data_IF_662301441895
#
_entry.id   IF_662301441895
#
_cell.length_a   1.000
_cell.length_b   1.000
_cell.length_c   1.000
_cell.angle_alpha   90.00
_cell.angle_beta   90.00
_cell.angle_gamma   90.00
#
_symmetry.space_group_name_H-M   'P 1'
#
loop_
_entity.id
_entity.type
_entity.pdbx_description
1 polymer ?
#
# COMPACT_ATOMS: atom_id res chain seq x y z
N UNK A 1 45.80 17.08 16.29
CA UNK A 1 44.43 17.33 15.95
C UNK A 1 44.17 16.22 15.32
N UNK A 2 43.17 15.40 15.82
CA UNK A 2 42.69 13.83 14.90
C UNK A 2 41.32 13.72 14.58
N UNK A 3 40.98 13.65 13.43
CA UNK A 3 39.90 13.65 13.01
C UNK A 3 39.25 11.87 13.74
N UNK A 4 38.20 11.92 14.44
CA UNK A 4 37.47 10.85 14.90
C UNK A 4 36.70 10.93 13.93
N UNK A 5 37.08 9.58 12.88
CA UNK A 5 36.08 8.51 11.70
C UNK A 5 35.24 8.02 13.05
N UNK A 6 34.09 7.89 13.01
CA UNK A 6 32.79 7.05 13.20
C UNK A 6 32.45 6.07 12.69
N UNK A 7 32.86 4.87 13.55
CA UNK A 7 32.79 3.16 12.58
C UNK A 7 31.42 2.96 12.19
N UNK A 8 30.54 4.19 12.10
CA UNK A 8 28.87 3.60 11.73
C UNK A 8 29.13 3.86 10.09
N UNK A 9 30.18 4.25 9.76
CA UNK A 9 29.97 4.64 7.74
C UNK A 9 31.00 3.71 6.79
N UNK A 10 31.35 2.41 7.48
CA UNK A 10 32.05 1.59 6.89
C UNK A 10 31.20 -0.06 6.71
N UNK A 11 30.34 0.01 7.12
CA UNK A 11 29.08 -0.87 6.99
C UNK A 11 28.16 -1.20 5.69
N UNK A 12 28.96 -0.50 4.44
CA UNK A 12 27.79 -0.47 3.40
C UNK A 12 29.17 -0.38 2.22
N UNK A 13 30.42 -0.52 2.09
CA UNK A 13 31.25 -0.71 1.23
C UNK A 13 31.88 -2.00 0.55
N UNK A 14 31.12 -2.72 1.47
CA UNK A 14 32.15 -4.05 1.37
C UNK A 14 31.08 -5.11 0.65
N UNK A 15 29.72 -4.85 0.60
CA UNK A 15 29.06 -6.12 -0.28
C UNK A 15 28.96 -6.09 -2.08
N UNK A 16 29.91 -4.70 -2.79
CA UNK A 16 29.33 -4.39 -4.05
C UNK A 16 30.45 -4.93 -4.76
N UNK A 17 31.38 -5.47 -4.42
CA UNK A 17 33.21 -5.67 -5.14
C UNK A 17 33.24 -7.52 -5.71
N UNK A 18 32.90 -7.76 -5.24
CA UNK A 18 32.28 -9.63 -5.97
C UNK A 18 31.86 -10.59 -6.57
N UNK A 19 30.94 -9.23 -7.12
CA UNK A 19 29.46 -10.00 -8.58
C UNK A 19 29.96 -9.72 -9.92
N UNK A 20 31.24 -9.38 -10.38
CA UNK A 20 31.28 -8.89 -11.01
C UNK A 20 32.72 -10.38 -12.25
N UNK A 21 31.69 -11.48 -12.31
CA UNK A 21 32.55 -12.61 -13.10
C UNK A 21 31.62 -13.75 -12.90
N UNK A 22 30.52 -13.69 -13.38
CA UNK A 22 29.76 -14.98 -13.98
C UNK A 22 29.38 -14.80 -15.55
N UNK A 23 30.15 -15.83 -16.15
CA UNK A 23 29.57 -15.75 -17.69
C UNK A 23 27.95 -16.11 -18.19
N UNK A 24 27.36 -15.13 -18.90
CA UNK A 24 26.06 -15.50 -19.33
C UNK A 24 26.30 -16.75 -20.05
N UNK A 25 25.40 -17.26 -19.51
CA UNK A 25 24.49 -18.35 -20.54
C UNK A 25 23.65 -18.18 -21.42
N UNK A 26 23.55 -17.75 -22.52
CA UNK A 26 22.05 -18.36 -23.67
C UNK A 26 20.52 -17.75 -22.84
N UNK A 27 21.05 -16.28 -23.79
CA UNK A 27 18.93 -15.59 -23.89
C UNK A 27 18.39 -16.55 -24.70
N UNK A 28 17.84 -17.28 -23.89
CA UNK A 28 16.14 -17.77 -24.59
C UNK A 28 15.53 -16.43 -24.86
N UNK A 29 14.97 -16.12 -25.72
CA UNK A 29 14.12 -14.91 -26.22
C UNK A 29 12.77 -15.25 -25.86
N UNK A 30 12.74 -14.69 -24.84
CA UNK A 30 11.64 -14.37 -23.74
C UNK A 30 11.45 -12.74 -24.57
N UNK A 31 9.79 -12.91 -25.14
CA UNK A 31 9.43 -11.94 -25.59
C UNK A 31 9.25 -11.14 -24.42
N UNK A 32 9.96 -9.88 -24.19
CA UNK A 32 9.28 -8.93 -23.01
C UNK A 32 8.29 -8.55 -23.81
N UNK A 33 6.99 -9.00 -22.59
CA UNK A 33 5.60 -8.28 -23.22
C UNK A 33 6.26 -6.62 -22.67
N UNK A 34 6.41 -5.95 -23.46
CA UNK A 34 6.95 -4.32 -23.40
C UNK A 34 5.46 -4.08 -22.57
N UNK A 35 5.59 -3.27 -20.59
CA UNK A 35 4.91 -3.12 -20.35
C UNK A 35 4.86 -1.53 -20.94
N UNK A 36 3.73 -0.91 -20.88
CA UNK A 36 2.86 0.29 -20.91
C UNK A 36 2.22 0.53 -20.01
N UNK A 37 2.24 1.07 -18.84
CA UNK A 37 1.48 1.51 -17.98
C UNK A 37 0.70 2.53 -18.20
N UNK A 38 -0.95 2.92 -17.53
CA UNK A 38 -1.27 3.91 -17.97
C UNK A 38 -1.43 5.29 -16.96
N UNK A 39 -0.32 4.71 -15.88
CA UNK A 39 -0.26 5.64 -14.79
C UNK A 39 0.32 7.06 -15.05
N UNK A 40 -0.11 8.32 -14.51
CA UNK A 40 0.47 9.45 -14.56
C UNK A 40 2.48 9.33 -13.49
N UNK A 41 2.96 10.14 -14.47
CA UNK A 41 4.50 9.86 -13.46
C UNK A 41 4.06 10.85 -12.33
N UNK A 42 5.25 9.94 -11.43
CA UNK A 42 5.92 10.56 -9.93
C UNK A 42 5.99 12.62 -9.98
N UNK A 43 4.92 12.89 -9.27
CA UNK A 43 5.35 14.86 -9.13
C UNK A 43 6.24 14.72 -8.02
N UNK A 44 6.27 13.82 -6.97
CA UNK A 44 7.10 13.99 -5.91
C UNK A 44 8.72 13.81 -6.05
N UNK A 45 9.23 13.40 -7.04
CA UNK A 45 10.58 12.57 -7.07
C UNK A 45 11.79 14.03 -6.70
N UNK A 46 11.37 14.75 -7.24
CA UNK A 46 12.19 16.09 -7.35
C UNK A 46 12.18 17.28 -6.12
N UNK A 47 11.13 16.58 -5.39
CA UNK A 47 10.52 17.69 -4.20
C UNK A 47 11.00 17.05 -2.79
N UNK A 48 11.07 16.10 -3.27
CA UNK A 48 11.32 15.38 -1.97
C UNK A 48 12.55 13.67 -2.02
N UNK A 49 13.65 14.42 -2.78
CA UNK A 49 14.75 13.28 -3.35
C UNK A 49 15.21 12.47 -2.10
N UNK A 50 15.67 13.16 -1.33
CA UNK A 50 16.25 11.97 -0.07
C UNK A 50 14.77 10.67 0.02
N UNK A 51 13.43 10.67 0.08
CA UNK A 51 12.46 10.02 0.27
C UNK A 51 12.52 8.99 -0.77
N UNK A 52 11.66 7.81 -0.91
CA UNK A 52 11.16 6.88 -1.35
C UNK A 52 9.89 7.50 -1.60
N UNK A 53 9.48 7.88 -3.15
CA UNK A 53 8.02 8.76 -3.82
C UNK A 53 7.36 7.62 -5.00
N UNK A 54 6.76 7.55 -5.26
CA UNK A 54 5.84 6.83 -6.17
C UNK A 54 4.49 7.10 -6.26
N UNK A 55 3.64 6.69 -7.25
CA UNK A 55 2.32 6.43 -7.43
C UNK A 55 1.69 5.26 -7.30
N UNK A 56 0.97 5.18 -6.46
CA UNK A 56 0.03 3.92 -5.86
C UNK A 56 -1.23 4.09 -6.83
N UNK A 57 -1.99 3.36 -7.72
CA UNK A 57 -2.77 3.52 -8.41
C UNK A 57 -3.42 1.81 -7.94
N UNK A 58 -4.43 2.08 -6.98
CA UNK A 58 -5.17 1.13 -6.23
C UNK A 58 -6.49 1.01 -6.21
N UNK A 59 -7.44 -0.45 -6.58
CA UNK A 59 -8.00 -0.39 -5.50
C UNK A 59 -8.41 -0.38 -4.22
N UNK A 60 -9.04 0.16 -3.25
CA UNK A 60 -9.09 -0.21 -1.86
C UNK A 60 -10.51 -0.81 -1.63
N UNK A 61 -10.40 -1.72 -0.91
CA UNK A 61 -12.02 -2.20 -0.64
C UNK A 61 -11.67 -2.41 0.64
N UNK A 62 -13.19 -2.57 1.50
CA UNK A 62 -13.52 -2.90 3.13
C UNK A 62 -14.17 -3.89 2.99
N UNK A 63 -13.36 -4.89 3.64
CA UNK A 63 -14.86 -6.47 4.10
C UNK A 63 -14.69 -6.06 5.55
N UNK A 64 -16.05 -6.04 5.75
CA UNK A 64 -16.76 -6.15 7.22
C UNK A 64 -16.45 -7.71 7.58
N UNK A 65 -15.19 -7.87 8.59
CA UNK A 65 -15.55 -9.17 9.47
C UNK A 65 -16.29 -9.33 10.76
N UNK A 66 -16.49 -10.40 11.51
CA UNK A 66 -17.04 -10.45 13.08
C UNK A 66 -15.41 -9.79 13.06
N UNK A 67 -16.15 -9.23 14.84
CA UNK A 67 -14.95 -8.70 15.70
C UNK A 67 -14.14 -9.84 16.28
N UNK A 68 -15.03 -10.93 16.57
CA UNK A 68 -14.50 -11.87 17.35
C UNK A 68 -13.52 -12.51 16.09
N UNK A 69 -13.64 -12.56 14.38
CA UNK A 69 -13.04 -12.85 13.78
C UNK A 69 -11.23 -11.90 13.80
N UNK A 70 -11.71 -10.88 13.77
CA UNK A 70 -10.35 -10.46 13.40
C UNK A 70 -9.86 -10.05 15.12
N UNK A 71 -10.51 -10.61 16.31
CA UNK A 71 -9.60 -10.75 17.38
C UNK A 71 -8.77 -12.43 17.08
N UNK A 72 -9.41 -13.28 16.65
CA UNK A 72 -8.51 -14.54 16.48
C UNK A 72 -7.42 -14.22 15.55
N UNK A 73 -7.43 -13.31 14.59
CA UNK A 73 -6.63 -13.52 13.40
C UNK A 73 -5.27 -12.23 13.57
N UNK A 74 -5.53 -11.20 14.48
CA UNK A 74 -5.02 -10.14 14.89
C UNK A 74 -3.99 -11.04 16.48
N UNK A 75 -2.32 -10.75 16.29
CA UNK A 75 -1.67 -10.84 17.20
C UNK A 75 -2.59 -10.32 18.47
N UNK A 76 -2.56 -10.91 19.66
CA UNK A 76 -3.75 -11.03 21.30
C UNK A 76 -2.76 -9.68 21.75
N UNK A 77 -1.74 -9.34 21.43
CA UNK A 77 -0.92 -8.01 22.03
C UNK A 77 -1.59 -6.75 21.60
N UNK A 78 -1.93 -6.52 20.49
CA UNK A 78 -2.55 -5.66 19.86
C UNK A 78 -3.88 -5.39 19.96
N UNK A 79 -4.27 -4.07 20.65
CA UNK A 79 -5.37 -3.61 20.85
C UNK A 79 -6.52 -2.83 19.19
N UNK A 80 -8.17 -3.53 19.32
CA UNK A 80 -8.42 -2.55 18.35
C UNK A 80 -9.10 -1.49 18.83
N UNK A 81 -8.92 -0.12 18.30
CA UNK A 81 -9.44 0.68 18.26
C UNK A 81 -11.21 1.40 17.87
N UNK A 82 -11.79 0.04 18.28
CA UNK A 82 -13.30 0.18 17.87
C UNK A 82 -13.73 1.25 17.73
N UNK A 83 -13.68 2.19 18.78
CA UNK A 83 -14.01 3.76 19.12
C UNK A 83 -13.48 4.57 17.97
N UNK A 84 -12.40 4.36 17.39
CA UNK A 84 -11.67 5.50 16.34
C UNK A 84 -12.32 5.08 15.15
N UNK A 85 -12.61 3.54 14.24
CA UNK A 85 -13.39 3.64 13.15
C UNK A 85 -14.51 3.85 13.42
N UNK A 86 -15.28 3.89 14.62
CA UNK A 86 -17.01 3.80 14.62
C UNK A 86 -17.06 5.72 14.75
N UNK A 87 -16.06 6.32 14.93
CA UNK A 87 -16.23 7.86 14.82
C UNK A 87 -16.33 8.25 13.16
N UNK A 88 -15.44 7.21 12.54
CA UNK A 88 -15.49 7.78 11.05
C UNK A 88 -16.20 7.01 10.23
N UNK A 89 -17.12 5.92 10.89
CA UNK A 89 -18.31 5.12 10.36
C UNK A 89 -19.50 4.85 10.65
N UNK A 90 -19.90 5.84 11.27
CA UNK A 90 -20.84 5.58 12.69
C UNK A 90 -21.79 4.00 12.57
N UNK A 91 -22.51 3.93 11.01
CA UNK A 91 -23.13 3.09 10.28
C UNK A 91 -22.20 2.08 10.09
N UNK A 92 -20.95 1.74 10.55
CA UNK A 92 -20.59 0.18 10.29
C UNK A 92 -21.07 -0.74 11.23
N UNK A 93 -21.45 -1.92 10.67
CA UNK A 93 -22.25 -2.94 11.46
C UNK A 93 -21.54 -3.11 12.72
N UNK A 94 -22.74 -3.54 13.71
CA UNK A 94 -22.58 -3.81 14.97
C UNK A 94 -21.44 -4.79 14.81
N UNK A 95 -20.61 -5.06 16.27
CA UNK A 95 -19.95 -6.68 16.30
C UNK A 95 -18.90 -6.69 15.07
N UNK A 96 -19.11 -6.03 14.04
CA UNK A 96 -17.75 -6.23 12.47
C UNK A 96 -16.62 -4.89 13.10
N UNK A 97 -15.51 -5.65 12.06
CA UNK A 97 -14.31 -4.91 11.94
C UNK A 97 -14.00 -4.74 10.46
N UNK A 98 -13.74 -3.44 10.03
CA UNK A 98 -12.75 -3.29 8.66
C UNK A 98 -11.28 -3.66 8.22
N UNK A 99 -11.49 -4.81 7.89
CA UNK A 99 -10.57 -5.24 7.18
C UNK A 99 -10.16 -4.73 5.80
N UNK A 100 -9.27 -4.20 5.54
CA UNK A 100 -8.75 -3.52 4.44
C UNK A 100 -8.08 -4.12 3.37
N UNK A 101 -8.97 -4.39 1.86
CA UNK A 101 -7.80 -4.94 0.71
C UNK A 101 -7.17 -3.73 0.25
N UNK A 102 -5.80 -3.62 -0.23
CA UNK A 102 -5.18 -2.82 -0.93
C UNK A 102 -4.78 -3.55 -1.84
N UNK A 103 -5.00 -3.89 -3.03
CA UNK A 103 -5.07 -4.17 -4.02
C UNK A 103 -4.01 -3.30 -5.35
N UNK A 104 -2.85 -2.79 -5.57
CA UNK A 104 -2.46 -1.91 -6.19
C UNK A 104 -1.01 -1.95 -7.32
N UNK A 105 -1.23 -1.57 -7.72
CA UNK A 105 -0.19 -0.87 -9.00
C UNK A 105 1.02 -0.13 -8.13
N UNK A 106 2.26 -0.02 -7.98
CA UNK A 106 3.38 0.45 -7.27
C UNK A 106 3.67 1.04 -8.83
N UNK A 107 4.11 2.33 -9.24
CA UNK A 107 4.28 3.17 -10.44
C UNK A 107 5.29 4.37 -10.04
N UNK A 108 6.52 4.27 -10.70
CA UNK A 108 7.33 5.81 -11.13
C UNK A 108 8.11 5.38 -9.85
N UNK A 109 8.33 4.48 -8.78
CA UNK A 109 9.03 4.85 -7.36
C UNK A 109 10.05 4.91 -7.35
N UNK A 110 10.98 5.83 -6.82
CA UNK A 110 12.01 6.37 -6.90
C UNK A 110 12.97 6.67 -5.89
N UNK A 111 13.98 6.85 -5.92
CA UNK A 111 14.64 7.30 -4.33
C UNK A 111 15.78 8.38 -5.21
N UNK A 112 15.36 9.33 -5.66
CA UNK A 112 16.14 10.31 -6.33
C UNK A 112 17.28 10.93 -6.03
N UNK A 113 17.57 11.64 -4.62
CA UNK A 113 19.09 11.96 -4.17
C UNK A 113 19.98 10.75 -4.43
N UNK A 114 19.51 9.80 -4.83
CA UNK A 114 20.29 8.11 -4.86
C UNK A 114 20.22 7.88 -6.16
N UNK A 115 19.84 8.28 -7.38
CA UNK A 115 19.89 7.49 -8.38
C UNK A 115 19.23 6.46 -8.71
N UNK A 116 18.21 5.25 -7.72
CA UNK A 116 17.64 5.16 -7.61
C UNK A 116 15.61 4.91 -8.42
N UNK A 117 15.90 3.56 -9.14
CA UNK A 117 14.26 3.83 -9.69
C UNK A 117 13.97 2.33 -9.70
N UNK A 118 13.06 2.20 -8.68
CA UNK A 118 12.32 0.45 -8.52
C UNK A 118 11.41 0.59 -9.90
N UNK A 119 11.10 -0.45 -10.93
CA UNK A 119 10.75 -1.40 -11.30
C UNK A 119 9.12 -1.15 -11.01
N UNK A 120 8.19 -0.76 -12.20
CA UNK A 120 6.87 -0.81 -11.68
C UNK A 120 6.19 -2.17 -11.24
N UNK A 121 5.62 -2.57 -10.01
CA UNK A 121 5.60 -3.60 -9.84
C UNK A 121 4.05 -3.80 -9.25
N UNK A 122 3.20 -5.03 -9.06
CA UNK A 122 1.88 -5.09 -8.02
C UNK A 122 2.08 -5.78 -6.87
N UNK A 123 0.91 -5.29 -5.82
CA UNK A 123 0.98 -6.00 -4.44
C UNK A 123 -0.53 -6.05 -4.04
N UNK A 124 -0.97 -6.85 -3.49
CA UNK A 124 -1.85 -7.22 -2.60
C UNK A 124 -1.89 -8.06 -1.18
N UNK A 125 -2.99 -7.39 -0.49
CA UNK A 125 -2.67 -8.33 0.71
C UNK A 125 -4.04 -7.73 1.52
N UNK A 126 -4.13 -8.31 2.88
CA UNK A 126 -5.03 -7.92 3.58
C UNK A 126 -4.36 -6.92 4.83
N UNK A 127 -4.97 -6.05 4.96
CA UNK A 127 -4.25 -5.14 6.27
C UNK A 127 -5.53 -4.46 7.41
N UNK A 128 -4.87 -4.67 8.09
CA UNK A 128 -5.84 -4.57 9.33
C UNK A 128 -5.53 -3.37 10.28
N UNK A 129 -6.36 -2.27 10.00
CA UNK A 129 -6.05 -0.66 10.67
C UNK A 129 -6.66 -0.92 12.21
N UNK A 130 -6.48 0.24 12.66
CA UNK A 130 -7.08 0.91 14.04
C UNK A 130 -6.41 0.11 14.93
N UNK A 131 -5.09 -0.38 15.09
CA UNK A 131 -4.47 -1.25 16.16
C UNK A 131 -4.27 -0.19 16.99
N UNK A 132 -4.13 -0.48 18.11
CA UNK A 132 -3.38 -0.01 19.21
C UNK A 132 -2.03 -1.06 19.75
N UNK A 133 -0.87 -0.75 18.60
CA UNK A 133 0.78 -0.82 18.86
C UNK A 133 1.23 -0.79 20.08
N UNK A 134 1.06 0.64 20.48
CA UNK A 134 1.53 1.18 22.23
C UNK A 134 0.59 0.93 22.89
N UNK A 135 -0.76 0.56 23.31
CA UNK A 135 -1.17 0.22 24.33
C UNK A 135 -1.66 1.48 24.96
N UNK A 136 -1.46 2.60 23.98
CA UNK A 136 -1.77 3.62 24.84
C UNK A 136 -3.17 3.94 24.64
N UNK A 137 -3.62 3.15 23.64
CA UNK A 137 -5.64 3.80 23.52
C UNK A 137 -6.20 4.50 22.62
N UNK A 138 -4.98 5.28 21.57
CA UNK A 138 -5.14 6.58 21.09
C UNK A 138 -4.46 6.23 19.18
N UNK A 139 -3.32 5.86 19.70
CA UNK A 139 -2.56 5.61 18.15
C UNK A 139 -2.82 5.05 17.63
N UNK A 140 -3.06 5.03 16.21
CA UNK A 140 -3.59 4.45 15.42
C UNK A 140 -2.98 3.61 14.25
N UNK A 141 -2.56 2.08 14.39
CA UNK A 141 -1.44 1.84 13.41
C UNK A 141 -2.14 0.79 12.67
N UNK A 142 -2.00 0.15 11.40
CA UNK A 142 -2.22 -0.40 10.34
C UNK A 142 -1.23 -1.71 10.53
N UNK A 143 -1.94 -3.46 10.70
CA UNK A 143 -0.94 -4.20 10.60
C UNK A 143 -1.13 -4.59 9.39
N UNK A 144 -0.06 -4.77 8.39
CA UNK A 144 -0.05 -5.75 7.09
C UNK A 144 1.10 -6.88 7.39
N UNK A 145 0.47 -7.97 7.40
CA UNK A 145 1.32 -9.12 8.06
C UNK A 145 1.98 -10.42 6.51
N UNK A 146 0.71 -9.88 5.57
CA UNK A 146 1.88 -10.36 4.34
C UNK A 146 0.80 -10.08 3.25
N UNK A 147 1.93 -10.44 2.19
CA UNK A 147 1.69 -9.48 1.06
C UNK A 147 1.96 -10.61 0.00
N UNK A 148 1.40 -10.31 -1.53
CA UNK A 148 1.96 -10.84 -2.79
C UNK A 148 2.38 -9.76 -3.61
N UNK A 149 3.67 -9.96 -4.05
CA UNK A 149 4.21 -8.47 -4.48
C UNK A 149 4.69 -9.42 -6.05
N UNK A 150 5.17 -8.33 -7.33
CA UNK A 150 5.15 -9.61 -8.49
C UNK A 150 6.53 -9.19 -8.31
N UNK A 151 7.31 -11.56 -9.00
CA UNK A 151 7.83 -11.90 -8.86
C UNK A 151 9.23 -11.38 -9.33
N UNK A 152 9.12 -10.30 -10.15
CA UNK A 152 10.07 -9.70 -10.93
C UNK A 152 10.72 -8.71 -10.39
N UNK A 153 9.98 -7.97 -9.36
CA UNK A 153 10.50 -7.16 -8.65
C UNK A 153 11.66 -7.46 -7.22
N UNK A 154 12.53 -7.75 -7.43
CA UNK A 154 13.27 -8.56 -6.16
C UNK A 154 13.51 -7.00 -5.44
N UNK A 155 13.92 -5.99 -5.33
CA UNK A 155 14.11 -4.93 -4.41
C UNK A 155 12.54 -4.22 -3.47
N UNK A 156 11.59 -4.91 -4.20
CA UNK A 156 10.26 -5.04 -3.52
C UNK A 156 9.57 -5.87 -2.32
N UNK A 157 10.11 -7.29 -3.42
CA UNK A 157 10.10 -8.46 -2.18
C UNK A 157 11.63 -8.47 -1.10
N UNK A 158 12.08 -7.90 -1.53
CA UNK A 158 13.18 -7.84 -0.22
C UNK A 158 12.53 -6.43 0.80
N UNK A 159 12.51 -5.35 0.17
CA UNK A 159 12.37 -4.27 1.08
C UNK A 159 10.98 -4.65 1.99
N UNK A 160 9.86 -5.10 1.47
CA UNK A 160 8.84 -5.20 2.24
C UNK A 160 9.06 -6.79 3.29
N UNK A 161 9.72 -7.35 2.86
CA UNK A 161 10.25 -8.09 4.15
C UNK A 161 10.91 -8.05 4.92
N UNK A 162 11.64 -7.03 4.92
CA UNK A 162 12.25 -6.22 6.16
C UNK A 162 12.00 -5.72 7.11
N UNK A 163 10.34 -5.11 6.73
CA UNK A 163 9.67 -5.12 7.50
C UNK A 163 9.04 -6.41 8.30
N UNK A 164 9.49 -6.99 8.29
CA UNK A 164 8.53 -8.88 8.67
C UNK A 164 7.70 -8.89 7.89
N UNK A 165 7.13 -8.80 7.30
CA UNK A 165 5.67 -8.92 6.14
C UNK A 165 5.87 -10.47 5.69
N UNK A 166 5.61 -11.41 5.71
CA UNK A 166 5.19 -12.52 5.10
C UNK A 166 5.36 -12.20 3.33
N UNK A 167 6.21 -12.53 2.60
CA UNK A 167 5.92 -11.92 1.31
C UNK A 167 6.16 -13.38 0.11
N UNK A 168 5.17 -13.57 -0.43
CA UNK A 168 4.90 -14.77 -2.03
C UNK A 168 5.53 -13.42 -2.98
N UNK A 169 6.29 -14.12 -3.98
CA UNK A 169 6.27 -13.48 -5.16
C UNK A 169 5.31 -14.29 -6.52
N UNK A 170 4.82 -12.95 -6.53
CA UNK A 170 3.48 -13.33 -7.44
C UNK A 170 3.35 -13.05 -9.24
N UNK A 171 2.66 -13.72 -10.09
CA UNK A 171 1.99 -13.00 -10.77
C UNK A 171 0.78 -12.25 -10.69
N UNK A 172 0.33 -11.60 -12.17
CA UNK A 172 -0.51 -10.47 -12.19
C UNK A 172 -1.22 -10.27 -12.95
N UNK A 173 -2.31 -10.36 -13.75
CA UNK A 173 -3.62 -10.01 -14.75
C UNK A 173 -4.36 -8.76 -13.72
N UNK A 174 -3.84 -7.67 -14.81
CA UNK A 174 -2.65 -7.42 -15.44
C UNK A 174 -1.40 -7.23 -14.88
N UNK A 175 -1.07 -7.35 -15.88
CA UNK A 175 0.53 -7.70 -15.63
C UNK A 175 0.94 -6.26 -15.44
N UNK A 176 0.61 -5.23 -15.34
CA UNK A 176 1.25 -4.02 -15.79
C UNK A 176 0.64 -2.56 -15.62
N UNK A 177 -0.92 -2.77 -14.78
CA UNK A 177 -2.03 -2.07 -14.97
C UNK A 177 -2.40 -2.41 -13.46
N UNK A 178 -2.99 -1.33 -12.42
CA UNK A 178 -4.02 -1.56 -11.55
C UNK A 178 -4.80 -2.02 -11.92
N UNK A 179 -5.85 -2.99 -12.99
CA UNK A 179 -7.11 -3.77 -13.18
C UNK A 179 -7.20 -3.17 -14.77
N UNK A 180 -7.76 -4.52 -14.95
CA UNK A 180 -7.92 -4.91 -16.22
C UNK A 180 -9.88 -4.72 -16.64
N UNK A 181 -10.13 -3.39 -17.68
CA UNK A 181 -11.73 -3.03 -18.19
C UNK A 181 -12.26 -4.93 -18.64
N UNK A 182 -13.02 -5.30 -18.00
CA UNK A 182 -14.00 -6.10 -18.43
C UNK A 182 -15.07 -5.50 -19.36
N UNK A 183 -15.59 -6.70 -20.54
CA UNK A 183 -16.48 -6.34 -21.31
C UNK A 183 -18.18 -6.39 -20.63
N UNK A 184 -18.03 -6.06 -19.61
CA UNK A 184 -19.54 -6.18 -18.89
C UNK A 184 -19.65 -4.72 -17.87
N UNK A 185 -18.43 -3.61 -17.95
CA UNK A 185 -18.61 -2.68 -17.04
C UNK A 185 -17.59 -2.86 -15.74
N UNK A 186 -16.91 -3.63 -15.38
CA UNK A 186 -16.38 -4.20 -14.22
C UNK A 186 -14.95 -4.02 -14.11
N UNK A 187 -13.83 -3.47 -13.26
CA UNK A 187 -12.85 -3.95 -13.22
C UNK A 187 -11.93 -5.32 -12.92
N UNK A 188 -11.29 -5.81 -13.38
CA UNK A 188 -10.66 -7.07 -13.03
C UNK A 188 -9.06 -6.91 -12.13
N UNK A 189 -8.86 -8.03 -10.96
CA UNK A 189 -7.00 -7.75 -10.89
C UNK A 189 -7.10 -8.74 -9.85
N UNK A 190 -6.26 -9.46 -10.40
CA UNK A 190 -5.58 -11.15 -9.78
C UNK A 190 -4.25 -10.93 -9.51
N UNK A 191 -4.01 -11.49 -8.51
CA UNK A 191 -2.51 -11.76 -8.24
C UNK A 191 -2.38 -13.33 -7.76
N UNK A 192 -1.98 -14.10 -8.64
CA UNK A 192 -1.45 -15.48 -7.85
C UNK A 192 0.49 -15.63 -7.49
N UNK A 193 0.76 -16.54 -6.50
CA UNK A 193 1.80 -16.90 -5.82
C UNK A 193 2.10 -18.05 -6.84
N UNK A 194 3.55 -18.02 -6.98
CA UNK A 194 4.14 -19.07 -7.73
C UNK A 194 4.54 -19.87 -6.65
N UNK A 195 4.76 -19.61 -5.52
CA UNK A 195 5.38 -20.41 -4.52
C UNK A 195 4.40 -21.44 -3.76
N UNK A 196 3.48 -20.78 -3.12
CA UNK A 196 2.59 -21.16 -2.67
C UNK A 196 0.73 -21.27 -3.41
N UNK A 197 0.07 -21.81 -2.34
CA UNK A 197 -1.42 -21.51 -3.39
C UNK A 197 -2.09 -20.44 -3.15
N UNK A 198 -1.72 -19.12 -2.73
CA UNK A 198 -2.01 -18.06 -2.22
C UNK A 198 -2.34 -17.33 -2.99
N UNK A 199 -4.02 -16.80 -3.22
CA UNK A 199 -4.07 -15.91 -4.44
C UNK A 199 -5.07 -14.58 -4.26
N UNK A 200 -5.47 -13.53 -4.37
CA UNK A 200 -6.58 -13.10 -4.62
C UNK A 200 -6.95 -12.48 -5.96
N UNK A 201 -8.25 -12.74 -6.17
CA UNK A 201 -9.18 -12.17 -7.26
C UNK A 201 -10.03 -10.76 -6.48
N UNK A 202 -10.20 -10.02 -7.29
CA UNK A 202 -10.81 -8.45 -6.91
C UNK A 202 -11.65 -8.29 -8.55
N UNK A 203 -13.05 -8.63 -8.43
CA UNK A 203 -14.25 -7.89 -9.51
C UNK A 203 -14.91 -6.82 -9.16
N UNK A 204 -14.68 -5.57 -9.92
CA UNK A 204 -15.36 -4.56 -8.63
C UNK A 204 -16.16 -3.52 -10.20
N UNK A 205 -17.10 -3.35 -9.97
CA UNK A 205 -18.18 -2.60 -10.74
C UNK A 205 -18.27 -0.91 -10.10
N UNK A 206 -17.95 0.18 -10.41
CA UNK A 206 -18.42 1.59 -10.77
C UNK A 206 -19.73 1.78 -10.08
N UNK A 207 -20.11 2.20 -8.56
CA UNK A 207 -21.22 2.61 -8.11
C UNK A 207 -21.54 4.18 -8.86
N UNK A 208 -22.61 3.92 -9.71
CA UNK A 208 -23.28 4.83 -10.35
C UNK A 208 -23.87 6.70 -9.60
N UNK A 209 -23.87 6.66 -8.20
CA UNK A 209 -24.36 7.61 -7.62
C UNK A 209 -22.90 7.19 -5.78
N UNK A 210 -22.12 8.25 -5.94
CA UNK A 210 -20.97 7.91 -4.79
C UNK A 210 -21.54 7.98 -3.57
N UNK A 211 -23.22 8.40 -3.17
CA UNK A 211 -23.88 7.93 -1.81
C UNK A 211 -24.32 6.68 -1.66
N UNK A 212 -23.82 5.46 -2.63
CA UNK A 212 -24.42 4.31 -2.65
C UNK A 212 -23.61 3.70 -2.19
N UNK A 213 -22.15 4.18 -2.03
CA UNK A 213 -21.05 3.58 -1.24
C UNK A 213 -21.15 3.84 0.53
N UNK A 214 -21.18 2.90 1.25
CA UNK A 214 -21.34 3.21 2.83
C UNK A 214 -20.66 3.88 3.34
N UNK A 215 -18.93 3.99 2.49
CA UNK A 215 -17.96 4.34 3.45
C UNK A 215 -17.30 5.04 2.66
N UNK A 216 -16.95 6.82 3.35
CA UNK A 216 -17.02 7.87 2.80
C UNK A 216 -15.47 7.49 2.48
N UNK A 217 -14.55 8.77 1.26
CA UNK A 217 -13.07 8.68 1.37
C UNK A 217 -12.24 9.23 2.05
N UNK A 218 -13.03 9.69 3.12
CA UNK A 218 -12.00 10.17 4.32
C UNK A 218 -11.56 8.91 5.73
N UNK A 219 -12.21 7.65 5.14
CA UNK A 219 -12.13 6.30 6.11
C UNK A 219 -11.22 5.95 5.57
N UNK A 220 -10.84 6.26 3.85
CA UNK A 220 -10.16 5.29 2.54
C UNK A 220 -8.59 6.07 3.26
N UNK A 221 -9.03 7.93 2.82
CA UNK A 221 -7.48 8.43 3.70
C UNK A 221 -7.22 8.09 5.00
N UNK A 222 -7.40 7.93 6.33
CA UNK A 222 -7.02 8.02 7.48
C UNK A 222 -6.62 6.01 7.12
N UNK A 223 -7.30 5.74 7.08
CA UNK A 223 -6.43 3.22 6.78
C UNK A 223 -4.91 4.13 6.29
N UNK A 224 -5.09 4.70 5.10
CA UNK A 224 -3.86 3.88 4.43
C UNK A 224 -2.87 5.16 4.78
N UNK A 225 -3.36 6.29 5.48
CA UNK A 225 -2.27 7.03 6.18
C UNK A 225 -1.78 6.60 7.67
N UNK A 226 -2.61 5.38 7.98
CA UNK A 226 -1.71 4.99 9.63
C UNK A 226 -0.33 4.38 8.89
N UNK A 227 0.48 4.28 10.34
CA UNK A 227 1.72 3.81 10.02
C UNK A 227 1.50 2.37 9.91
N UNK A 228 2.32 1.31 9.11
CA UNK A 228 1.76 0.02 8.70
C UNK A 228 3.51 -0.55 9.26
N UNK A 229 2.88 -1.86 10.09
CA UNK A 229 3.77 -2.58 10.62
C UNK A 229 3.13 -4.02 10.45
N UNK A 230 4.44 -5.05 10.47
CA UNK A 230 4.42 -6.47 10.25
C UNK A 230 4.84 -7.12 11.64
N UNK A 231 5.82 -7.02 12.34
CA UNK A 231 6.15 -7.49 13.53
C UNK A 231 6.61 -6.82 14.39
N UNK A 232 6.50 -5.74 14.74
CA UNK A 232 5.95 -4.02 15.62
C UNK A 232 7.03 -3.68 15.99
N UNK A 233 8.46 -4.01 15.07
CA UNK A 233 9.58 -3.23 15.30
C UNK A 233 9.72 -1.90 14.60
N UNK A 234 9.40 -2.68 13.51
CA UNK A 234 9.56 -1.49 12.37
C UNK A 234 8.39 -0.52 11.46
N UNK A 235 8.10 0.34 11.93
CA UNK A 235 7.14 1.02 11.11
C UNK A 235 7.10 1.75 9.63
N UNK A 236 6.67 1.44 8.70
CA UNK A 236 6.79 2.58 7.79
C UNK A 236 5.59 3.91 7.83
N UNK A 237 6.17 4.38 7.80
CA UNK A 237 4.89 5.60 7.22
C UNK A 237 5.17 6.03 5.93
N UNK A 238 4.08 5.52 4.90
CA UNK A 238 3.93 5.48 4.06
C UNK A 238 2.52 6.86 3.68
N UNK A 239 2.92 7.90 3.50
CA UNK A 239 2.23 8.92 3.59
C UNK A 239 1.16 9.20 2.02
N UNK A 240 0.24 8.90 1.38
CA UNK A 240 -0.45 9.08 1.00
C UNK A 240 -1.19 10.69 0.43
N UNK A 241 -0.63 11.26 -0.73
CA UNK A 241 -1.71 12.42 -0.64
C UNK A 241 -2.65 12.44 -1.73
N UNK A 242 -3.97 12.84 -1.29
CA UNK A 242 -5.24 13.04 -1.81
C UNK A 242 -5.47 14.38 -2.26
N UNK A 243 -6.48 14.75 -3.29
CA UNK A 243 -6.73 15.80 -3.48
C UNK A 243 -5.95 16.53 -4.55
N UNK A 244 -4.88 16.27 -5.39
CA UNK A 244 -3.71 16.29 -6.29
C UNK A 244 -4.40 16.17 -7.34
N UNK A 245 -3.60 16.91 -8.40
CA UNK A 245 -3.95 16.18 -10.31
C UNK A 245 -4.19 15.23 -10.66
N UNK A 246 -3.56 13.83 -9.64
CA UNK A 246 -4.04 12.46 -10.08
C UNK A 246 -5.42 12.09 -9.22
N UNK A 247 -5.81 12.89 -8.38
CA UNK A 247 -6.95 12.41 -7.62
C UNK A 247 -8.38 13.59 -7.50
N UNK A 248 -8.18 14.56 -8.84
CA UNK A 248 -9.25 15.57 -8.59
C UNK A 248 -9.48 15.23 -10.33
N UNK A 249 -10.85 16.13 -10.64
CA UNK A 249 -11.63 16.15 -11.94
C UNK A 249 -12.06 14.54 -12.55
N UNK A 250 -11.16 14.12 -13.68
CA UNK A 250 -11.82 13.55 -14.47
C UNK A 250 -10.56 11.81 -13.83
N UNK A 251 -9.56 12.22 -12.45
CA UNK A 251 -9.04 11.60 -12.24
C UNK A 251 -9.78 10.69 -10.44
N UNK A 252 -10.50 11.84 -10.28
CA UNK A 252 -11.46 11.87 -8.75
C UNK A 252 -11.21 10.25 -8.58
N UNK A 253 -11.48 9.79 -7.48
CA UNK A 253 -11.46 8.58 -6.65
C UNK A 253 -12.91 8.46 -7.07
N UNK A 254 -12.86 6.82 -7.74
CA UNK A 254 -14.37 6.61 -8.26
C UNK A 254 -14.46 4.95 -6.90
N UNK A 255 -15.92 5.68 -7.02
CA UNK A 255 -16.37 4.62 -5.78
C UNK A 255 -16.83 3.21 -6.40
N UNK A 256 -16.61 1.86 -5.90
CA UNK A 256 -16.93 0.66 -6.27
C UNK A 256 -17.87 -0.13 -5.28
N UNK A 257 -18.50 -1.14 -6.12
CA UNK A 257 -18.68 -2.35 -5.31
C UNK A 257 -19.02 -3.59 -6.66
N UNK A 258 -18.43 -4.86 -5.37
CA UNK A 258 -18.05 -5.59 -6.08
C UNK A 258 -18.04 -6.90 -4.92
N UNK A 259 -16.81 -8.46 -5.30
CA UNK A 259 -16.27 -9.15 -4.68
C UNK A 259 -14.66 -9.10 -4.54
N UNK A 260 -14.35 -10.15 -3.51
CA UNK A 260 -12.90 -10.34 -3.40
C UNK A 260 -13.11 -11.83 -2.97
N UNK A 261 -12.07 -12.61 -3.87
CA UNK A 261 -12.15 -14.17 -3.48
C UNK A 261 -10.53 -14.06 -3.49
N UNK A 262 -9.99 -14.51 -2.08
CA UNK A 262 -8.60 -14.32 -1.86
C UNK A 262 -8.52 -16.39 -0.77
N UNK A 263 -7.09 -16.74 -1.00
CA UNK A 263 -6.87 -17.73 -0.28
C UNK A 263 -5.26 -16.78 0.28
N UNK A 264 -4.97 -16.27 1.35
CA UNK A 264 -3.89 -15.75 1.85
C UNK A 264 -3.76 -15.56 3.14
N UNK A 265 -2.89 -15.04 3.56
CA UNK A 265 -2.73 -14.86 5.24
C UNK A 265 -3.30 -13.60 5.49
N UNK A 266 -3.95 -13.97 6.69
CA UNK A 266 -4.50 -14.79 7.70
C UNK A 266 -5.47 -15.39 7.19
N UNK A 267 -6.09 -15.34 6.20
CA UNK A 267 -7.21 -16.44 5.84
C UNK A 267 -6.81 -17.27 4.98
N UNK A 268 -5.70 -17.91 4.89
CA UNK A 268 -4.84 -19.26 4.09
C UNK A 268 -5.68 -20.36 4.41
N UNK A 269 -6.62 -21.16 5.64
CA UNK A 269 -6.87 -22.25 5.87
C UNK A 269 -8.29 -22.64 4.62
N UNK A 270 -9.01 -21.68 4.39
CA UNK A 270 -9.96 -22.23 3.16
C UNK A 270 -10.29 -20.81 2.19
N UNK A 271 -9.69 -21.04 0.89
CA UNK A 271 -10.46 -19.59 -0.06
C UNK A 271 -11.88 -19.24 0.27
N UNK A 272 -12.04 -17.61 1.08
CA UNK A 272 -13.01 -17.24 1.19
C UNK A 272 -13.24 -16.53 -0.49
N UNK A 273 -14.65 -15.80 0.09
CA UNK A 273 -15.65 -15.22 -1.15
C UNK A 273 -15.79 -13.88 -0.34
N UNK A 274 -15.68 -12.85 -0.24
CA UNK A 274 -16.48 -11.70 0.39
C UNK A 274 -17.19 -11.16 -0.88
N UNK A 275 -18.21 -11.21 -0.63
CA UNK A 275 -19.09 -10.99 -2.00
C UNK A 275 -20.27 -9.16 -1.08
N UNK A 276 -20.46 -7.97 -2.24
CA UNK A 276 -21.27 -7.07 -2.09
C UNK A 276 -20.00 -5.95 -1.45
N UNK A 277 -18.90 -6.44 -1.62
CA UNK A 277 -18.06 -5.46 -0.40
C UNK A 277 -17.79 -4.10 -1.17
N UNK A 278 -17.46 -2.74 -0.70
CA UNK A 278 -17.79 -1.70 -0.90
C UNK A 278 -15.82 -0.81 -1.11
N UNK A 279 -15.48 -0.40 -2.02
CA UNK A 279 -14.20 0.14 -2.09
C UNK A 279 -14.65 1.26 -2.87
N UNK A 280 -13.09 1.78 -3.29
CA UNK A 280 -12.64 3.31 -4.01
C UNK A 280 -11.32 2.39 -4.75
N UNK A 281 -11.65 3.63 -6.36
CA UNK A 281 -10.06 3.43 -6.95
C UNK A 281 -9.67 4.59 -6.82
N UNK A 282 -8.63 4.29 -6.70
CA UNK A 282 -7.84 5.58 -6.84
C UNK A 282 -6.23 5.86 -6.95
N UNK A 283 -5.51 6.73 -7.80
CA UNK A 283 -4.29 7.26 -8.17
C UNK A 283 -3.97 7.96 -6.83
N UNK A 284 -3.05 8.25 -6.23
CA UNK A 284 -2.00 8.89 -4.98
C UNK A 284 -1.11 8.74 -5.39
N UNK A 285 -0.01 10.03 -5.45
CA UNK A 285 1.29 9.91 -5.42
C UNK A 285 1.90 9.51 -3.52
N UNK A 286 2.63 9.18 -3.18
CA UNK A 286 3.32 8.60 -1.83
C UNK A 286 4.63 9.41 -1.61
N UNK A 287 4.56 9.14 -0.17
CA UNK A 287 5.87 9.97 0.58
C UNK A 287 6.70 8.91 1.29
N UNK A 288 7.27 8.48 1.64
CA UNK A 288 7.78 6.89 2.03
C UNK A 288 8.77 7.25 3.13
N UNK A 289 8.43 7.17 4.34
CA UNK A 289 9.60 7.09 5.60
C UNK A 289 9.52 5.94 6.14
N UNK A 290 10.50 5.17 5.67
CA UNK A 290 10.79 3.91 5.90
C UNK A 290 12.26 3.38 7.11
N UNK A 291 11.78 2.72 7.65
CA UNK A 291 12.51 1.43 8.82
C UNK A 291 12.24 2.65 10.02
N UNK A 292 11.22 3.21 10.85
CA UNK A 292 10.86 4.40 11.95
C UNK A 292 10.57 3.38 12.72
N UNK A 293 11.46 3.81 14.18
CA UNK A 293 11.06 3.28 15.73
C UNK A 293 9.43 3.41 15.12
N UNK A 294 8.46 2.31 15.59
CA UNK A 294 6.81 2.44 15.38
C UNK A 294 6.20 3.74 16.97
N UNK A 295 7.28 3.23 17.90
CA UNK A 295 6.97 3.89 19.32
C UNK A 295 7.31 5.91 19.16
N UNK A 296 7.67 6.13 17.73
CA UNK A 296 7.78 7.44 17.23
C UNK A 296 6.79 7.96 16.57
N UNK A 297 5.68 7.10 16.57
CA UNK A 297 5.07 7.53 15.95
C UNK A 297 3.51 7.53 16.95
N UNK A 298 3.65 7.60 17.94
CA UNK A 298 2.88 7.69 18.91
C UNK A 298 1.91 9.21 19.36
N UNK A 299 0.52 8.68 18.47
CA UNK A 299 -0.25 10.32 18.46
C UNK A 299 -0.26 10.87 16.92
N UNK A 300 0.74 9.66 16.03
CA UNK A 300 0.29 10.09 14.43
C UNK A 300 -0.70 10.55 13.97
N UNK A 301 -1.52 11.68 13.73
CA UNK A 301 -2.57 11.46 13.06
C UNK A 301 -2.77 11.54 11.38
N UNK A 302 -1.79 11.17 10.55
CA UNK A 302 -1.31 11.57 9.35
C UNK A 302 -0.48 12.69 8.91
N UNK A 303 -0.66 13.91 8.36
CA UNK A 303 0.55 15.29 8.19
C UNK A 303 -0.40 16.48 9.06
N UNK A 304 -1.20 16.22 9.93
CA UNK A 304 -1.59 17.54 10.44
C UNK A 304 -1.73 18.89 10.26
N UNK A 305 -2.07 18.85 8.63
CA UNK A 305 -1.82 20.25 8.15
C UNK A 305 -2.51 19.75 6.23
N UNK A 306 -2.55 20.61 6.07
CA UNK A 306 -2.57 20.55 4.07
C UNK A 306 -1.83 19.02 3.48
N UNK A 307 -1.20 18.89 4.58
CA UNK A 307 -0.26 17.61 3.99
C UNK A 307 -1.57 16.02 3.68
N UNK A 308 -2.51 16.32 3.68
CA UNK A 308 -3.41 14.85 3.11
C UNK A 308 -3.87 15.39 1.96
N UNK A 309 -3.42 16.67 1.63
CA UNK A 309 -4.20 17.03 0.03
C UNK A 309 -3.11 18.07 -0.19
N UNK A 310 -1.91 17.66 -1.07
CA UNK A 310 -1.07 18.65 -1.65
C UNK A 310 -1.82 19.25 -3.26
N UNK A 311 -1.71 20.78 -2.45
CA UNK A 311 -2.26 21.63 -3.68
C UNK A 311 -0.74 22.22 -4.03
N UNK A 312 -0.09 22.41 -4.95
CA UNK A 312 0.96 22.90 -6.00
C UNK A 312 -0.17 23.88 -6.06
N UNK A 313 -0.26 25.36 -5.26
CA UNK A 313 -0.69 26.85 -5.49
C UNK A 313 0.31 27.10 -6.46
N UNK A 314 0.30 27.31 -7.93
CA UNK A 314 1.52 28.33 -8.91
C UNK A 314 1.07 29.59 -9.04
N UNK A 315 0.35 30.20 -8.10
CA UNK A 315 0.73 31.78 -7.66
C UNK A 315 1.36 32.37 -6.59
N UNK A 316 2.38 32.70 -7.06
CA UNK A 316 2.92 33.11 -5.62
C UNK A 316 2.09 34.59 -4.88
N UNK A 317 1.82 34.63 -3.95
CA UNK A 317 0.98 35.17 -2.94
C UNK A 317 1.92 36.64 -3.09
N UNK A 318 1.79 37.52 -4.06
CA UNK A 318 2.19 39.19 -4.03
C UNK A 318 1.28 39.43 -2.56
N UNK A 319 2.37 39.83 -1.84
CA UNK A 319 2.25 40.90 -0.61
C UNK A 319 0.97 42.24 -1.16
N UNK A 320 0.43 42.55 -0.45
CA UNK A 320 -0.43 43.62 0.14
C UNK A 320 -1.13 43.56 0.97
#
# INVERSE_FOLDING_TARGET
MALRLSLFHISAIILLAVFSLVPSHGESATTQRVCSTHDHPNPLAELFPNNATGVLNATLAIIPIPLETARRLIPPQYGILEKAYRALIPSFPGGMYPVMVQAAHDHDVQFRAYGVTIDDFSRVGFEFPFLDLLGDGYSSFRWAPAQLISATNEIALEGSRKYGTLVSPAEYVPFCDAYLRMANGATYFRGISLTTSEHFELEMTRISHPTRNPYPLELFKNITNQPTFANGLSCDNMIRLFNTTMSVDEYAPVPVHGRVRARAFPFEAVEEEWADIYGVKIATPFIENNYLDCRTMRGYSGTGGPGDSYTHDPHPINEL
#
